data_IF_619050722087
#
_entry.id   IF_619050722087
#
_cell.length_a   1.000
_cell.length_b   1.000
_cell.length_c   1.000
_cell.angle_alpha   90.00
_cell.angle_beta   90.00
_cell.angle_gamma   90.00
#
_symmetry.space_group_name_H-M   'P 1'
#
loop_
_entity.id
_entity.type
_entity.pdbx_description
1 polymer ?
#
# COMPACT_ATOMS: atom_id res chain seq x y z
N UNK A 1 12.78 11.73 15.70
CA UNK A 1 11.89 11.16 14.38
C UNK A 1 13.35 10.84 13.55
N UNK A 2 14.22 11.86 12.69
CA UNK A 2 14.83 11.34 11.90
C UNK A 2 16.34 10.74 12.33
N UNK A 3 16.42 10.55 13.76
CA UNK A 3 17.46 9.51 13.87
C UNK A 3 16.43 7.76 14.34
N UNK A 4 15.26 7.76 14.69
CA UNK A 4 14.60 6.68 13.91
C UNK A 4 14.96 6.06 12.60
N UNK A 5 14.00 7.25 11.99
CA UNK A 5 13.98 6.55 10.59
C UNK A 5 15.44 5.82 9.83
N UNK A 6 16.47 6.77 10.18
CA UNK A 6 17.59 6.83 9.68
C UNK A 6 18.61 5.31 10.20
N UNK A 7 18.24 5.14 11.40
CA UNK A 7 18.89 3.74 12.46
C UNK A 7 18.02 2.83 11.71
N UNK A 8 16.48 3.18 11.73
CA UNK A 8 16.07 1.74 11.37
C UNK A 8 16.53 1.30 9.91
N UNK A 9 16.69 2.25 9.16
CA UNK A 9 17.32 1.95 7.74
C UNK A 9 18.79 1.13 7.62
N UNK A 10 19.55 1.36 8.62
CA UNK A 10 20.37 1.06 8.63
C UNK A 10 20.70 -0.66 8.82
N UNK A 11 19.82 -1.35 10.16
CA UNK A 11 19.20 -2.31 10.42
C UNK A 11 18.52 -2.86 9.17
N UNK A 12 17.68 -2.42 8.62
CA UNK A 12 17.21 -2.98 7.30
C UNK A 12 17.95 -3.30 6.32
N UNK A 13 18.86 -2.46 5.90
CA UNK A 13 20.17 -2.35 4.55
C UNK A 13 20.83 -3.48 5.18
N UNK A 14 21.25 -3.62 6.73
CA UNK A 14 22.06 -5.05 6.90
C UNK A 14 21.18 -6.94 6.91
N UNK A 15 19.96 -6.34 7.02
CA UNK A 15 19.26 -7.66 6.77
C UNK A 15 19.00 -7.66 5.25
N UNK A 16 18.47 -6.78 4.05
CA UNK A 16 18.94 -6.73 2.83
C UNK A 16 20.20 -7.56 2.49
N UNK A 17 21.54 -6.94 3.02
CA UNK A 17 22.82 -7.16 2.81
C UNK A 17 22.60 -8.73 3.05
N UNK A 18 22.42 -9.37 4.05
CA UNK A 18 22.60 -10.83 4.92
C UNK A 18 21.92 -11.58 3.82
N UNK A 19 20.43 -11.02 3.03
CA UNK A 19 19.58 -12.16 2.18
C UNK A 19 20.16 -11.78 0.96
N UNK A 20 20.75 -10.70 0.45
CA UNK A 20 21.57 -10.47 -0.92
C UNK A 20 23.05 -11.28 -1.32
N UNK A 21 23.31 -11.13 0.34
CA UNK A 21 24.58 -12.55 0.17
C UNK A 21 24.39 -13.95 -0.14
N UNK A 22 23.48 -14.48 0.11
CA UNK A 22 22.79 -15.78 -0.12
C UNK A 22 21.77 -16.28 -1.15
N UNK A 23 21.65 -15.04 -1.87
CA UNK A 23 20.64 -15.23 -3.14
C UNK A 23 21.43 -16.43 -4.14
N UNK A 24 20.47 -17.25 -4.40
CA UNK A 24 21.13 -17.73 -5.51
C UNK A 24 20.41 -17.18 -6.80
N UNK A 25 21.41 -17.48 -7.81
CA UNK A 25 20.97 -16.70 -9.37
C UNK A 25 19.64 -17.01 -10.06
N UNK A 26 19.07 -16.07 -10.29
CA UNK A 26 17.72 -15.72 -10.23
C UNK A 26 17.48 -15.71 -11.94
N UNK A 27 15.86 -15.39 -11.97
CA UNK A 27 15.58 -14.95 -13.86
C UNK A 27 15.56 -13.23 -13.97
N UNK A 28 15.79 -12.64 -12.30
CA UNK A 28 15.72 -11.08 -12.29
C UNK A 28 17.18 -10.31 -12.07
N UNK A 29 17.85 -11.50 -11.33
CA UNK A 29 19.38 -11.46 -10.92
C UNK A 29 20.25 -12.11 -10.59
N UNK A 30 21.88 -11.75 -10.51
CA UNK A 30 23.18 -12.70 -10.97
C UNK A 30 22.43 -12.82 -9.48
N UNK A 31 23.46 -14.31 -9.11
CA UNK A 31 24.27 -15.04 -7.37
C UNK A 31 24.27 -13.50 -7.06
N UNK A 32 24.48 -13.59 -5.78
CA UNK A 32 24.63 -12.58 -4.88
C UNK A 32 24.95 -11.08 -5.20
N UNK A 33 23.58 -11.10 -5.69
CA UNK A 33 23.30 -9.59 -6.61
C UNK A 33 23.73 -8.47 -5.22
N UNK A 34 24.56 -7.07 -5.77
CA UNK A 34 24.15 -5.83 -4.80
C UNK A 34 23.21 -5.18 -4.12
N UNK A 35 23.43 -4.34 -3.38
CA UNK A 35 22.21 -3.89 -2.56
C UNK A 35 20.91 -3.25 -2.96
N UNK A 36 21.45 -2.71 -4.84
CA UNK A 36 20.62 -1.84 -5.66
C UNK A 36 20.11 -2.92 -6.13
N UNK A 37 20.85 -3.73 -6.78
CA UNK A 37 20.01 -5.12 -7.73
C UNK A 37 19.09 -5.47 -6.99
N UNK A 38 19.25 -6.03 -5.54
CA UNK A 38 18.32 -6.80 -4.22
C UNK A 38 16.85 -5.83 -4.21
N UNK A 39 17.56 -4.58 -4.58
CA UNK A 39 16.20 -3.54 -4.19
C UNK A 39 15.46 -3.25 -5.08
N UNK A 40 15.37 -3.85 -6.07
CA UNK A 40 14.85 -3.53 -7.35
C UNK A 40 14.40 -4.96 -8.01
N UNK A 41 14.09 -5.96 -7.39
CA UNK A 41 13.71 -7.41 -7.62
C UNK A 41 12.09 -7.09 -7.80
N UNK A 42 11.46 -7.85 -8.64
CA UNK A 42 10.08 -7.88 -8.39
C UNK A 42 9.22 -6.80 -9.65
N UNK A 43 8.60 -6.30 -8.84
CA UNK A 43 7.17 -4.99 -9.25
C UNK A 43 8.29 -3.86 -9.76
N UNK A 44 9.85 -3.91 -9.25
CA UNK A 44 10.36 -2.54 -10.10
C UNK A 44 10.59 -2.66 -10.95
N UNK A 45 11.16 -3.94 -11.53
CA UNK A 45 10.88 -4.03 -13.31
C UNK A 45 9.89 -3.60 -13.92
N UNK A 46 8.94 -3.21 -13.50
CA UNK A 46 7.79 -3.11 -14.39
C UNK A 46 7.77 -1.45 -14.01
N UNK A 47 7.76 -0.83 -12.98
CA UNK A 47 8.28 0.49 -12.61
C UNK A 47 9.51 1.06 -13.58
N UNK A 48 10.44 0.39 -13.86
CA UNK A 48 11.55 0.79 -14.69
C UNK A 48 11.03 0.70 -16.07
N UNK A 49 10.34 -0.56 -16.36
CA UNK A 49 9.93 -0.04 -17.66
C UNK A 49 8.85 1.12 -18.15
N UNK A 50 8.06 1.41 -17.34
CA UNK A 50 7.27 2.48 -17.37
C UNK A 50 8.03 3.71 -17.54
N UNK A 51 8.88 3.57 -16.40
CA UNK A 51 10.20 5.30 -16.58
C UNK A 51 10.80 5.58 -18.03
N UNK A 52 11.47 4.58 -18.07
CA UNK A 52 12.59 4.11 -19.30
C UNK A 52 12.38 3.96 -21.01
N UNK A 53 11.25 2.60 -20.73
CA UNK A 53 10.82 2.05 -21.76
C UNK A 53 10.23 2.77 -22.66
N UNK A 54 10.08 2.60 -24.14
CA UNK A 54 9.44 2.94 -25.13
C UNK A 54 7.87 2.53 -25.28
N UNK A 55 7.69 1.53 -24.41
CA UNK A 55 6.09 0.92 -24.03
C UNK A 55 5.88 0.79 -22.97
N UNK A 56 5.77 1.41 -22.14
CA UNK A 56 5.50 1.78 -20.23
C UNK A 56 3.93 1.60 -20.42
N UNK A 57 3.82 2.68 -21.19
CA UNK A 57 2.15 2.65 -21.57
C UNK A 57 1.53 2.04 -22.86
N UNK A 58 1.51 0.89 -23.34
CA UNK A 58 1.52 0.30 -24.63
C UNK A 58 -0.18 0.80 -24.96
N UNK A 59 -0.08 0.87 -25.84
CA UNK A 59 -1.76 1.00 -27.07
C UNK A 59 -2.02 -0.64 -27.24
N UNK A 60 -1.11 -1.19 -27.54
CA UNK A 60 -1.79 -2.40 -27.83
C UNK A 60 -1.60 -3.26 -26.69
N UNK A 61 -2.36 -4.19 -26.01
CA UNK A 61 -1.79 -5.24 -24.80
C UNK A 61 -1.48 -6.32 -25.18
N UNK A 62 -0.92 -6.44 -24.66
CA UNK A 62 -0.30 -8.07 -25.01
C UNK A 62 -0.90 -9.24 -24.82
N UNK A 63 -0.58 -10.42 -25.53
CA UNK A 63 -1.38 -11.22 -25.36
C UNK A 63 -0.66 -12.71 -25.85
N UNK A 64 -1.32 -13.46 -25.25
CA UNK A 64 -1.07 -15.23 -25.49
C UNK A 64 -1.66 -15.70 -26.81
N UNK A 65 -1.19 -17.14 -26.70
CA UNK A 65 -1.53 -17.95 -27.99
C UNK A 65 -2.97 -18.38 -28.09
N UNK A 66 -3.62 -17.83 -26.56
CA UNK A 66 -4.92 -18.69 -26.21
C UNK A 66 -5.67 -16.85 -26.51
N UNK A 67 -5.12 -15.59 -26.60
CA UNK A 67 -5.84 -14.37 -27.30
C UNK A 67 -5.85 -14.09 -25.86
N UNK A 68 -5.79 -14.20 -24.91
CA UNK A 68 -5.95 -13.86 -23.51
C UNK A 68 -5.07 -12.56 -23.17
N UNK A 69 -5.26 -11.19 -22.48
CA UNK A 69 -4.29 -10.46 -22.12
C UNK A 69 -3.14 -11.12 -21.24
N UNK A 70 -2.06 -10.78 -20.93
CA UNK A 70 -1.04 -11.12 -20.01
C UNK A 70 -0.69 -9.99 -19.44
N UNK A 71 -0.01 -10.46 -18.55
CA UNK A 71 0.69 -9.34 -17.02
C UNK A 71 1.47 -8.00 -18.13
N UNK A 72 1.10 -7.17 -17.69
CA UNK A 72 1.91 -5.73 -18.40
C UNK A 72 1.88 -4.48 -17.24
N UNK A 73 2.46 -3.22 -17.94
CA UNK A 73 2.84 -2.38 -17.11
C UNK A 73 1.24 -1.56 -16.88
N UNK A 74 0.40 -1.84 -17.22
CA UNK A 74 -1.27 -1.02 -16.67
C UNK A 74 -1.48 -1.53 -15.65
N UNK A 75 -1.01 -2.23 -15.11
CA UNK A 75 -1.47 -2.66 -13.28
C UNK A 75 -0.52 -1.87 -12.62
N UNK A 76 0.55 -1.23 -13.02
CA UNK A 76 1.20 0.01 -12.26
C UNK A 76 1.08 1.31 -12.78
N UNK A 77 1.06 2.16 -12.08
CA UNK A 77 -0.01 3.28 -11.73
C UNK A 77 1.44 4.30 -11.85
N UNK A 78 1.35 5.78 -12.65
CA UNK A 78 2.43 6.41 -13.15
C UNK A 78 3.32 7.48 -12.20
N UNK A 79 2.78 7.65 -11.00
CA UNK A 79 3.36 8.85 -10.21
C UNK A 79 4.74 8.29 -9.55
N UNK A 80 4.64 7.13 -9.03
CA UNK A 80 6.27 6.73 -8.49
C UNK A 80 7.11 7.03 -10.27
N UNK A 81 7.00 5.71 -10.67
CA UNK A 81 8.02 5.79 -11.71
C UNK A 81 8.53 7.08 -12.57
N UNK A 82 7.51 7.81 -12.91
CA UNK A 82 7.95 9.12 -13.16
C UNK A 82 8.24 9.86 -12.31
N UNK A 83 8.15 10.04 -11.23
CA UNK A 83 9.22 10.66 -10.27
C UNK A 83 10.39 10.23 -10.15
N UNK A 84 10.50 8.84 -10.68
CA UNK A 84 11.98 8.11 -10.43
C UNK A 84 13.04 8.51 -12.03
N UNK A 85 12.09 8.72 -12.70
CA UNK A 85 12.60 9.35 -13.61
C UNK A 85 12.97 10.78 -13.78
N UNK A 86 12.00 11.52 -13.65
CA UNK A 86 12.56 12.90 -13.06
C UNK A 86 13.91 12.90 -12.69
N UNK A 87 14.29 12.54 -11.51
CA UNK A 87 15.43 12.67 -10.77
C UNK A 87 16.73 11.90 -11.48
N UNK A 88 16.33 10.90 -12.66
CA UNK A 88 17.33 10.15 -13.26
C UNK A 88 17.88 11.28 -14.19
N UNK A 89 16.60 12.12 -14.96
CA UNK A 89 16.94 13.02 -15.91
C UNK A 89 17.66 14.14 -15.27
N UNK A 90 17.52 14.13 -13.99
CA UNK A 90 18.16 15.60 -13.54
C UNK A 90 19.83 14.88 -13.01
N UNK A 91 19.98 13.86 -12.48
CA UNK A 91 21.02 13.59 -11.66
C UNK A 91 21.80 12.45 -12.27
N UNK A 92 21.34 12.04 -13.91
CA UNK A 92 21.95 10.98 -14.34
C UNK A 92 21.83 9.31 -13.67
N UNK A 93 21.47 9.48 -13.18
CA UNK A 93 21.84 8.17 -11.79
C UNK A 93 21.16 7.22 -12.82
N UNK A 94 21.63 5.77 -12.51
CA UNK A 94 20.48 4.59 -12.85
C UNK A 94 19.72 4.20 -12.26
N UNK A 95 18.48 3.71 -12.82
CA UNK A 95 17.36 3.32 -12.07
C UNK A 95 17.72 3.11 -10.71
N UNK A 96 18.04 1.61 -10.66
CA UNK A 96 18.25 1.04 -9.12
C UNK A 96 18.60 2.05 -7.75
N UNK A 97 19.63 3.23 -8.40
CA UNK A 97 19.67 3.84 -7.49
C UNK A 97 18.50 5.07 -7.30
N UNK A 98 18.34 5.39 -8.17
CA UNK A 98 17.29 6.83 -8.24
C UNK A 98 15.79 6.24 -7.40
N UNK A 99 15.56 4.94 -8.01
CA UNK A 99 14.51 4.76 -7.30
C UNK A 99 14.39 4.19 -5.78
N UNK A 100 15.61 4.22 -5.48
CA UNK A 100 15.51 3.35 -3.91
C UNK A 100 15.67 4.74 -3.14
N UNK A 101 16.60 5.89 -3.67
CA UNK A 101 16.58 7.52 -3.38
C UNK A 101 15.00 7.87 -2.82
N UNK A 102 14.41 7.55 -3.87
CA UNK A 102 12.71 8.42 -4.29
C UNK A 102 12.05 7.60 -2.90
N UNK A 103 12.36 6.36 -3.08
CA UNK A 103 11.15 5.53 -2.18
C UNK A 103 11.71 5.84 -0.60
N UNK A 104 13.31 6.12 -0.34
CA UNK A 104 13.50 6.36 0.45
C UNK A 104 13.55 7.92 1.57
N UNK A 105 13.39 8.60 0.63
CA UNK A 105 12.71 10.20 0.96
C UNK A 105 11.15 10.00 1.19
N UNK A 106 10.38 9.30 0.28
CA UNK A 106 9.25 9.34 0.24
C UNK A 106 8.78 8.75 1.93
N UNK A 107 9.40 7.61 2.15
CA UNK A 107 9.43 6.67 3.05
C UNK A 107 10.13 7.70 4.67
N UNK A 108 10.40 8.50 4.90
CA UNK A 108 11.39 9.38 5.46
C UNK A 108 9.48 10.57 5.76
N UNK A 109 9.46 10.93 4.47
CA UNK A 109 8.23 11.49 4.44
C UNK A 109 7.14 11.20 5.14
N UNK A 110 6.88 9.95 5.05
CA UNK A 110 5.89 9.24 5.65
C UNK A 110 5.95 8.95 6.70
N UNK A 111 6.70 8.62 7.44
CA UNK A 111 7.35 8.32 8.94
C UNK A 111 6.76 9.62 9.34
N UNK A 112 7.43 10.59 8.83
CA UNK A 112 7.68 11.98 9.37
C UNK A 112 5.80 12.82 9.27
N UNK A 113 5.06 12.83 8.47
CA UNK A 113 4.08 13.17 8.42
C UNK A 113 2.79 12.19 9.41
N UNK A 114 3.30 10.56 9.80
CA UNK A 114 2.41 9.81 10.08
C UNK A 114 2.54 10.33 11.59
N UNK A 115 3.83 10.76 12.45
CA UNK A 115 4.43 11.18 13.50
C UNK A 115 3.64 12.79 13.68
N UNK A 116 3.39 13.42 12.90
CA UNK A 116 2.24 14.31 13.00
C UNK A 116 1.23 14.12 12.64
N UNK A 117 0.59 13.12 12.32
CA UNK A 117 -0.86 12.36 12.49
C UNK A 117 -1.57 12.50 13.80
N UNK A 118 -0.31 11.21 13.93
CA UNK A 118 -0.59 10.80 15.93
C UNK A 118 -0.62 11.83 16.43
N UNK A 119 0.62 12.42 16.39
CA UNK A 119 0.37 13.46 17.24
C UNK A 119 -0.23 14.36 17.97
N UNK A 120 -1.60 14.76 16.71
CA UNK A 120 -2.71 14.95 16.99
C UNK A 120 -3.82 14.31 17.84
N UNK A 121 -3.85 12.54 17.96
CA UNK A 121 -4.54 12.13 18.24
C UNK A 121 -4.08 11.86 20.00
N UNK A 122 -2.74 11.10 19.83
CA UNK A 122 -1.85 10.40 20.61
C UNK A 122 -1.03 11.05 21.70
N UNK A 123 -0.38 10.67 22.88
CA UNK A 123 0.45 11.26 23.58
C UNK A 123 1.61 11.06 23.21
N UNK A 124 2.89 11.78 23.23
CA UNK A 124 4.09 12.01 22.68
C UNK A 124 5.08 10.80 22.54
N UNK A 125 4.62 10.16 23.63
CA UNK A 125 5.46 9.10 23.53
C UNK A 125 4.96 7.90 22.89
N UNK A 126 3.20 7.45 22.58
CA UNK A 126 2.68 7.03 21.58
C UNK A 126 2.96 7.22 20.53
N UNK A 127 2.90 8.21 19.90
CA UNK A 127 3.01 8.55 18.78
C UNK A 127 5.15 8.51 18.32
N UNK A 128 6.14 8.68 19.23
CA UNK A 128 7.01 8.02 18.99
C UNK A 128 7.32 6.67 18.88
N UNK A 129 6.79 5.97 19.46
CA UNK A 129 6.66 4.01 19.48
C UNK A 129 6.25 3.76 18.45
N UNK A 130 4.87 4.27 18.11
CA UNK A 130 4.12 4.29 16.77
C UNK A 130 4.91 4.35 15.76
N UNK A 131 5.78 5.63 15.38
CA UNK A 131 6.98 5.62 14.69
C UNK A 131 7.72 5.13 14.20
N UNK A 132 8.30 4.29 15.55
CA UNK A 132 9.19 3.54 15.61
C UNK A 132 9.14 2.21 15.09
N UNK A 133 7.52 1.70 15.21
CA UNK A 133 6.75 0.03 14.78
C UNK A 133 6.73 0.28 13.41
N UNK A 134 6.55 1.39 13.00
CA UNK A 134 6.45 1.73 11.44
C UNK A 134 7.48 1.92 10.62
N UNK A 135 8.89 2.42 10.95
CA UNK A 135 9.89 2.16 10.63
C UNK A 135 10.83 0.70 10.61
N UNK A 136 10.23 -0.27 12.02
CA UNK A 136 10.94 -1.47 11.84
C UNK A 136 10.09 -2.41 11.36
N UNK A 137 8.65 -2.20 11.26
CA UNK A 137 7.54 -3.18 10.46
C UNK A 137 8.46 -3.96 10.13
N UNK A 138 7.63 -5.67 9.49
CA UNK A 138 7.59 -6.50 8.66
C UNK A 138 7.99 -6.03 7.64
N UNK A 139 7.10 -5.55 6.71
CA UNK A 139 6.78 -4.77 5.53
C UNK A 139 7.68 -3.53 5.58
N UNK A 140 8.43 -2.80 6.79
CA UNK A 140 9.25 -1.74 6.54
C UNK A 140 10.51 -1.97 5.59
N UNK A 141 11.15 -3.19 5.01
CA UNK A 141 11.99 -3.00 3.90
C UNK A 141 11.43 -1.86 2.86
N UNK A 142 10.29 -1.48 2.27
CA UNK A 142 9.56 -1.61 0.99
C UNK A 142 9.93 -0.01 1.17
N UNK A 143 10.37 0.47 2.90
CA UNK A 143 10.42 2.02 2.43
C UNK A 143 11.71 2.57 1.95
N UNK A 144 12.67 1.67 1.78
CA UNK A 144 14.20 1.70 0.80
C UNK A 144 13.98 0.47 -0.36
N UNK A 145 13.20 0.03 -0.97
CA UNK A 145 12.94 -0.77 -1.89
C UNK A 145 12.65 -0.20 -3.31
N UNK A 146 13.07 -0.38 -4.16
CA UNK A 146 12.59 0.89 -5.79
C UNK A 146 11.07 0.50 -6.17
N UNK A 147 10.19 1.00 -4.89
CA UNK A 147 8.68 0.58 -4.93
C UNK A 147 7.97 1.55 -4.53
N UNK A 148 6.64 1.94 -5.29
CA UNK A 148 5.47 2.97 -5.29
C UNK A 148 5.38 2.98 -3.39
N UNK A 149 5.50 2.02 -2.47
CA UNK A 149 4.75 1.58 -1.15
C UNK A 149 5.08 2.85 -0.37
N UNK A 150 5.96 3.23 -0.61
CA UNK A 150 6.95 4.24 0.25
C UNK A 150 5.83 5.81 -0.26
N UNK A 151 6.02 6.32 -1.15
CA UNK A 151 4.80 7.35 -2.03
C UNK A 151 3.63 7.38 -1.41
N UNK A 152 2.85 5.76 -1.72
CA UNK A 152 1.70 5.52 -1.04
C UNK A 152 1.39 5.79 0.22
N UNK A 153 2.38 5.45 1.31
CA UNK A 153 2.04 5.64 2.64
C UNK A 153 2.32 7.35 2.88
N UNK A 154 3.31 7.67 2.49
CA UNK A 154 2.99 9.37 2.59
C UNK A 154 2.13 9.74 2.02
N UNK A 155 1.44 9.81 1.12
CA UNK A 155 0.42 9.97 0.54
C UNK A 155 -1.27 9.73 1.59
N UNK A 156 -1.06 8.71 1.88
CA UNK A 156 -2.41 7.96 3.16
C UNK A 156 -1.92 8.45 4.17
N UNK A 157 -0.72 9.19 4.76
CA UNK A 157 -0.38 9.95 6.33
C UNK A 157 -1.00 10.88 5.86
N UNK A 158 -0.85 11.53 4.80
CA UNK A 158 -1.09 13.28 4.56
C UNK A 158 -2.51 13.60 4.40
N UNK A 159 -2.89 12.72 3.74
CA UNK A 159 -4.13 12.53 3.42
C UNK A 159 -5.11 12.44 4.41
N UNK A 160 -5.22 11.71 5.76
CA UNK A 160 -5.48 11.28 7.31
C UNK A 160 -4.72 12.58 7.84
N UNK A 161 -3.67 13.61 8.05
CA UNK A 161 -3.15 14.56 8.23
C UNK A 161 -4.70 15.66 7.86
N UNK A 162 -4.96 15.65 6.52
CA UNK A 162 -5.26 16.98 6.13
C UNK A 162 -7.05 16.67 6.52
N UNK A 163 -7.36 15.26 6.35
CA UNK A 163 -8.72 15.00 7.13
C UNK A 163 -9.01 15.05 8.37
N UNK A 164 -8.35 15.16 8.97
CA UNK A 164 -8.01 15.48 10.67
C UNK A 164 -8.13 16.84 11.24
N UNK A 165 -7.18 17.58 10.37
CA UNK A 165 -7.05 19.07 10.37
C UNK A 165 -8.12 19.83 9.38
N UNK A 166 -8.84 18.75 8.68
CA UNK A 166 -10.11 19.81 7.71
C UNK A 166 -9.95 20.62 6.58
N UNK A 167 -8.46 20.07 5.95
CA UNK A 167 -7.75 20.79 5.27
C UNK A 167 -8.28 20.67 3.79
N UNK A 168 -9.36 20.73 3.81
CA UNK A 168 -10.25 20.58 2.43
C UNK A 168 -9.36 21.03 0.85
N UNK A 169 -9.16 21.79 0.80
CA UNK A 169 -8.64 22.74 -0.57
C UNK A 169 -7.28 22.01 -0.75
N UNK A 170 -6.37 21.52 0.27
CA UNK A 170 -5.16 20.80 -0.17
C UNK A 170 -5.50 19.42 -0.18
N UNK A 171 -6.15 19.14 0.22
CA UNK A 171 -6.84 17.88 0.01
C UNK A 171 -7.19 17.11 -1.47
N UNK A 172 -7.91 18.24 -1.93
CA UNK A 172 -8.46 17.78 -3.55
C UNK A 172 -6.55 17.63 -4.76
N UNK A 173 -6.16 18.22 -4.72
CA UNK A 173 -4.71 18.44 -5.48
C UNK A 173 -4.47 16.72 -4.92
N UNK A 174 -4.29 16.33 -3.33
CA UNK A 174 -3.39 15.29 -3.08
C UNK A 174 -4.38 14.40 -3.25
N UNK A 175 -5.04 13.68 -3.72
CA UNK A 175 -6.07 13.03 -3.59
C UNK A 175 -5.87 11.94 -4.70
N UNK A 176 -6.13 13.30 -5.99
CA UNK A 176 -5.90 12.79 -7.47
C UNK A 176 -4.39 12.57 -7.51
N UNK A 177 -3.10 12.58 -6.95
CA UNK A 177 -2.27 12.10 -6.91
C UNK A 177 -1.76 10.97 -6.48
N UNK A 178 -2.28 10.83 -4.99
CA UNK A 178 -2.74 9.61 -4.33
C UNK A 178 -3.26 8.34 -5.54
N UNK A 179 -4.82 8.72 -5.74
CA UNK A 179 -4.92 7.90 -6.47
C UNK A 179 -4.44 7.30 -7.79
N UNK A 180 -3.64 8.04 -8.32
CA UNK A 180 -2.26 7.92 -9.29
C UNK A 180 -0.83 7.49 -9.09
N UNK A 181 -0.73 7.30 -8.10
CA UNK A 181 0.72 6.65 -7.07
C UNK A 181 0.08 5.24 -7.17
N UNK A 182 -1.16 4.91 -5.99
CA UNK A 182 -1.91 3.52 -5.97
C UNK A 182 -2.90 3.60 -5.72
N UNK A 183 -3.72 2.26 -6.39
CA UNK A 183 -5.06 2.73 -6.52
C UNK A 183 -5.97 2.63 -5.34
N UNK A 184 -5.84 3.64 -4.54
CA UNK A 184 -6.39 3.97 -3.25
C UNK A 184 -7.80 5.35 -3.41
N UNK A 185 -7.93 5.07 -4.61
CA UNK A 185 -8.98 6.71 -4.76
C UNK A 185 -10.28 6.24 -4.24
N UNK A 186 -10.49 4.60 -4.46
CA UNK A 186 -12.14 4.66 -4.14
C UNK A 186 -12.19 4.14 -2.73
N UNK A 187 -11.02 3.59 -2.19
CA UNK A 187 -10.83 3.47 -0.41
C UNK A 187 -10.96 5.35 -0.03
N UNK A 188 -10.36 6.23 -0.73
CA UNK A 188 -10.95 7.40 0.02
C UNK A 188 -12.07 7.76 0.02
N UNK A 189 -12.55 7.16 -1.24
CA UNK A 189 -14.47 7.80 -1.76
C UNK A 189 -14.79 7.76 -0.77
N UNK A 190 -14.89 5.94 -0.26
CA UNK A 190 -15.61 5.60 1.00
C UNK A 190 -15.35 6.02 1.92
N UNK A 191 -14.23 6.32 2.70
CA UNK A 191 -13.51 7.31 3.82
C UNK A 191 -14.29 8.48 3.85
N UNK A 192 -14.54 9.13 2.76
CA UNK A 192 -15.24 10.41 2.84
C UNK A 192 -16.28 10.42 2.72
N UNK A 193 -17.49 9.46 2.26
CA UNK A 193 -18.36 9.04 2.01
C UNK A 193 -19.09 9.18 3.47
N UNK A 194 -18.49 7.83 4.25
CA UNK A 194 -18.74 7.62 5.42
C UNK A 194 -18.10 8.11 6.94
N UNK A 195 -16.98 9.22 6.50
CA UNK A 195 -16.88 10.38 7.50
C UNK A 195 -18.30 11.26 7.30
N UNK A 196 -19.04 11.96 6.06
CA UNK A 196 -19.76 12.46 5.75
C UNK A 196 -21.05 12.00 6.27
N UNK A 197 -21.13 10.59 6.30
CA UNK A 197 -21.99 10.42 7.27
C UNK A 197 -22.42 9.99 8.82
N UNK A 198 -20.84 9.95 9.12
CA UNK A 198 -20.92 9.63 10.53
C UNK A 198 -20.94 11.44 10.90
N UNK A 199 -20.46 12.47 10.69
CA UNK A 199 -20.61 13.55 10.94
C UNK A 199 -22.72 14.26 10.79
N UNK A 200 -22.88 13.79 9.40
CA UNK A 200 -24.24 14.18 10.07
C UNK A 200 -25.03 13.77 10.34
N UNK A 201 -24.79 12.31 10.96
CA UNK A 201 -25.69 11.31 11.83
C UNK A 201 -25.28 12.20 13.41
N UNK A 202 -24.11 12.38 13.82
CA UNK A 202 -23.67 13.15 14.96
C UNK A 202 -24.36 15.20 14.91
N UNK A 203 -24.25 15.38 13.53
CA UNK A 203 -25.10 17.12 13.67
C UNK A 203 -26.84 16.72 13.72
N UNK A 204 -27.30 15.86 13.58
CA UNK A 204 -28.63 15.47 13.22
C UNK A 204 -28.82 15.34 14.81
N UNK A 205 -27.58 14.58 15.61
CA UNK A 205 -28.41 13.97 16.73
C UNK A 205 -28.02 15.41 17.93
N UNK A 206 -27.61 16.65 17.72
CA UNK A 206 -27.22 17.76 18.12
C UNK A 206 -25.82 17.81 18.80
N UNK A 207 -25.17 17.09 18.31
CA UNK A 207 -23.37 16.56 19.17
C UNK A 207 -22.60 17.77 18.55
N UNK A 208 -22.54 17.81 17.50
CA UNK A 208 -21.95 19.03 16.76
C UNK A 208 -22.37 19.85 15.15
N UNK A 209 -21.57 20.85 15.13
CA UNK A 209 -22.12 21.84 13.81
C UNK A 209 -21.59 20.81 12.67
N UNK A 210 -21.71 20.70 11.87
CA UNK A 210 -21.63 20.69 10.09
C UNK A 210 -22.01 21.73 9.50
N UNK A 211 -21.25 22.37 9.22
CA UNK A 211 -21.49 24.05 8.51
C UNK A 211 -22.15 24.00 6.83
N UNK A 212 -23.12 24.39 5.99
CA UNK A 212 -22.80 23.80 4.66
C UNK A 212 -21.32 24.01 4.36
N UNK A 213 -20.46 25.32 4.29
CA UNK A 213 -19.11 25.11 3.38
C UNK A 213 -18.21 23.77 3.76
N UNK A 214 -18.73 23.36 4.93
CA UNK A 214 -17.66 22.13 5.13
C UNK A 214 -18.42 20.58 4.66
N UNK A 215 -20.01 20.41 4.46
CA UNK A 215 -20.07 19.95 3.39
C UNK A 215 -19.92 19.78 2.15
N UNK A 216 -20.08 20.75 1.37
CA UNK A 216 -19.80 20.75 0.16
C UNK A 216 -18.51 20.16 -0.17
N UNK A 217 -17.51 20.86 0.73
CA UNK A 217 -16.14 20.53 0.72
C UNK A 217 -15.57 19.04 0.95
N UNK A 218 -16.57 18.28 1.60
CA UNK A 218 -16.56 17.42 1.86
C UNK A 218 -16.75 16.17 0.79
N UNK A 219 -17.90 16.63 0.23
CA UNK A 219 -18.84 16.19 -0.78
C UNK A 219 -18.03 16.68 -1.94
N UNK A 220 -17.37 17.47 -2.44
CA UNK A 220 -16.61 17.72 -3.51
C UNK A 220 -15.26 17.05 -3.66
N UNK A 221 -14.78 16.67 -2.46
CA UNK A 221 -13.29 15.64 -1.90
C UNK A 221 -13.87 14.38 -2.60
N UNK A 222 -15.24 13.57 -1.70
CA UNK A 222 -15.58 12.27 -2.29
C UNK A 222 -15.89 12.02 -3.85
N UNK A 223 -16.52 12.97 -4.00
CA UNK A 223 -16.93 12.98 -5.64
C UNK A 223 -15.23 13.32 -6.52
N UNK A 224 -14.27 13.97 -6.35
CA UNK A 224 -13.44 13.47 -7.03
C UNK A 224 -12.35 12.80 -6.49
N UNK A 225 -12.74 12.08 -5.38
CA UNK A 225 -11.76 10.53 -5.21
C UNK A 225 -12.75 9.45 -5.99
N UNK A 226 -13.60 10.16 -5.63
CA UNK A 226 -14.36 8.72 -7.07
C UNK A 226 -13.80 8.51 -8.49
N UNK A 227 -14.19 9.57 -9.12
CA UNK A 227 -13.73 10.02 -10.28
C UNK A 227 -12.14 9.62 -10.27
N UNK A 228 -11.13 9.94 -9.71
CA UNK A 228 -9.82 9.38 -9.57
C UNK A 228 -9.74 8.46 -9.70
N UNK A 229 -10.41 7.36 -8.50
CA UNK A 229 -10.58 5.91 -8.65
C UNK A 229 -10.41 5.54 -9.39
N UNK A 230 -11.41 5.89 -10.46
CA UNK A 230 -11.77 4.97 -11.85
C UNK A 230 -10.87 5.72 -12.83
N UNK A 231 -10.10 6.91 -12.76
CA UNK A 231 -9.36 7.64 -13.61
C UNK A 231 -8.59 6.51 -14.24
N UNK A 232 -7.83 5.66 -13.33
CA UNK A 232 -6.55 4.74 -14.03
C UNK A 232 -7.53 4.19 -15.20
N UNK A 233 -8.86 3.30 -14.94
CA UNK A 233 -9.22 2.79 -15.59
C UNK A 233 -9.89 3.10 -16.99
N UNK A 234 -10.17 4.25 -16.71
CA UNK A 234 -10.67 5.33 -17.66
C UNK A 234 -9.86 5.69 -19.00
N UNK A 235 -8.20 5.99 -18.66
CA UNK A 235 -7.25 6.03 -19.06
C UNK A 235 -6.99 4.94 -20.24
N UNK A 236 -6.38 3.86 -19.12
CA UNK A 236 -6.24 2.67 -19.91
C UNK A 236 -7.34 2.19 -20.73
N UNK A 237 -8.78 2.62 -20.71
CA UNK A 237 -9.15 2.42 -21.92
C UNK A 237 -9.30 3.18 -23.16
N UNK A 238 -8.95 4.58 -22.70
CA UNK A 238 -8.77 5.24 -23.55
C UNK A 238 -7.43 5.80 -24.50
N UNK A 239 -6.67 4.78 -24.14
CA UNK A 239 -5.23 4.85 -24.79
C UNK A 239 -5.22 3.06 -25.76
N UNK A 240 -5.77 2.34 -25.01
CA UNK A 240 -6.17 0.72 -25.55
C UNK A 240 -7.17 0.54 -26.27
N UNK A 241 -8.52 1.51 -26.46
CA UNK A 241 -9.26 0.76 -27.40
C UNK A 241 -9.80 -0.13 -26.61
N UNK A 242 -9.76 -0.64 -25.36
CA UNK A 242 -10.33 -1.68 -24.86
C UNK A 242 -11.13 -1.43 -23.54
N UNK A 243 -12.41 -1.61 -23.40
CA UNK A 243 -13.02 -1.12 -22.30
C UNK A 243 -12.35 -1.97 -20.57
N UNK A 244 -12.24 -3.30 -20.89
CA UNK A 244 -11.92 -3.94 -20.20
C UNK A 244 -10.65 -3.67 -20.28
N UNK A 245 -8.92 -3.42 -20.07
CA UNK A 245 -7.98 -3.16 -20.63
C UNK A 245 -7.27 -3.06 -19.03
N UNK A 246 -7.79 -2.78 -18.06
CA UNK A 246 -7.09 -2.05 -16.62
C UNK A 246 -7.48 -3.95 -16.15
N UNK A 247 -8.79 -4.06 -15.84
CA UNK A 247 -9.86 -5.23 -15.56
C UNK A 247 -9.07 -6.60 -15.67
N UNK A 248 -8.62 -6.97 -17.42
CA UNK A 248 -7.90 -7.88 -17.85
C UNK A 248 -6.76 -8.05 -17.55
N UNK A 249 -6.20 -6.43 -17.07
CA UNK A 249 -4.31 -6.37 -16.72
C UNK A 249 -4.45 -7.41 -15.44
N UNK A 250 -4.99 -6.77 -14.81
CA UNK A 250 -5.39 -6.89 -13.04
C UNK A 250 -5.64 -8.67 -13.01
N UNK A 251 -6.36 -9.39 -13.73
CA UNK A 251 -6.67 -10.95 -13.98
C UNK A 251 -5.82 -11.63 -14.34
N UNK A 252 -4.91 -10.73 -14.98
CA UNK A 252 -3.73 -12.00 -16.24
C UNK A 252 -2.98 -12.27 -14.51
N UNK A 253 -2.53 -11.11 -13.73
CA UNK A 253 -1.84 -11.53 -12.72
C UNK A 253 -2.29 -12.77 -12.02
N UNK A 254 -3.31 -13.03 -11.97
CA UNK A 254 -4.17 -14.46 -11.18
C UNK A 254 -4.75 -15.51 -11.59
N UNK A 255 -4.20 -15.12 -13.31
CA UNK A 255 -4.88 -16.38 -13.91
C UNK A 255 -4.13 -18.01 -14.03
N UNK A 256 -2.85 -18.28 -13.44
CA UNK A 256 -2.38 -18.82 -13.00
C UNK A 256 -3.40 -20.29 -11.75
N UNK A 257 -3.82 -19.30 -10.84
CA UNK A 257 -4.26 -19.80 -9.60
C UNK A 257 -5.55 -20.20 -9.62
N UNK A 258 -6.64 -19.41 -10.85
CA UNK A 258 -7.53 -19.18 -10.84
C UNK A 258 -8.63 -19.48 -12.20
N UNK A 259 -7.53 -19.78 -13.27
CA UNK A 259 -7.84 -19.79 -14.73
C UNK A 259 -8.19 -18.39 -14.89
N UNK A 260 -9.07 -18.24 -16.51
CA UNK A 260 -9.56 -17.18 -17.15
C UNK A 260 -11.31 -17.16 -16.08
N UNK A 261 -11.18 -15.76 -15.29
CA UNK A 261 -12.35 -15.31 -14.24
C UNK A 261 -12.93 -14.02 -14.72
N UNK A 262 -13.70 -13.79 -14.21
CA UNK A 262 -13.88 -12.42 -14.27
C UNK A 262 -14.07 -11.85 -13.26
N UNK A 263 -13.89 -10.73 -13.11
CA UNK A 263 -13.88 -9.96 -11.55
C UNK A 263 -15.12 -9.46 -10.93
N UNK A 264 -15.39 -10.85 -9.85
CA UNK A 264 -16.71 -10.46 -9.00
C UNK A 264 -16.25 -9.93 -7.60
N UNK A 265 -16.46 -9.07 -7.10
CA UNK A 265 -15.94 -7.95 -5.98
C UNK A 265 -16.32 -9.35 -4.89
N UNK A 266 -15.13 -9.06 -4.07
CA UNK A 266 -15.27 -9.84 -2.52
C UNK A 266 -15.34 -11.45 -2.89
N UNK A 267 -14.95 -11.68 -3.94
CA UNK A 267 -14.55 -13.36 -4.53
C UNK A 267 -13.00 -13.56 -4.72
N UNK A 268 -12.44 -12.59 -4.48
CA UNK A 268 -10.62 -13.20 -4.65
C UNK A 268 -10.18 -14.08 -3.60
N UNK A 269 -10.67 -13.29 -2.41
CA UNK A 269 -9.75 -13.96 -0.89
C UNK A 269 -10.32 -15.53 -1.09
N UNK A 270 -11.41 -15.70 -1.40
CA UNK A 270 -12.13 -17.36 -1.78
C UNK A 270 -11.25 -17.92 -2.41
N UNK A 271 -10.90 -17.63 -3.66
CA UNK A 271 -10.37 -18.10 -4.58
C UNK A 271 -9.13 -18.44 -4.37
N UNK A 272 -8.30 -17.30 -3.85
CA UNK A 272 -6.96 -17.75 -3.08
C UNK A 272 -6.55 -18.74 -2.35
N UNK A 273 -7.73 -18.19 -0.93
CA UNK A 273 -7.50 -18.94 0.10
C UNK A 273 -8.09 -20.77 -0.44
N UNK A 274 -8.64 -20.87 -1.40
CA UNK A 274 -9.04 -22.26 -1.95
C UNK A 274 -8.42 -23.08 -2.45
N UNK A 275 -7.43 -22.17 -3.58
CA UNK A 275 -6.39 -22.70 -3.97
C UNK A 275 -5.43 -23.26 -3.04
N UNK A 276 -4.73 -22.49 -2.13
CA UNK A 276 -3.68 -23.22 -1.21
C UNK A 276 -4.67 -24.32 -0.11
N UNK A 277 -6.09 -24.20 0.37
CA UNK A 277 -6.64 -24.80 1.89
C UNK A 277 -7.52 -25.68 1.33
N UNK A 278 -8.22 -25.84 0.25
CA UNK A 278 -9.32 -26.16 -0.65
C UNK A 278 -10.64 -25.72 0.51
N UNK A 279 -11.79 -26.05 0.47
CA UNK A 279 -13.17 -26.19 0.90
C UNK A 279 -13.19 -27.11 1.79
N UNK A 280 -14.08 -26.89 2.69
CA UNK A 280 -14.17 -25.59 3.19
C UNK A 280 -13.39 -25.05 4.09
N UNK A 281 -12.30 -24.97 4.38
CA UNK A 281 -11.21 -24.98 4.78
C UNK A 281 -10.46 -23.20 4.77
N UNK A 282 -10.78 -23.44 3.17
CA UNK A 282 -10.13 -21.81 2.71
C UNK A 282 -11.38 -21.10 2.79
N UNK A 283 -12.60 -21.50 3.02
CA UNK A 283 -13.95 -20.36 3.47
C UNK A 283 -13.63 -19.17 4.89
N UNK A 284 -13.52 -20.97 5.76
CA UNK A 284 -12.84 -20.49 7.10
C UNK A 284 -12.49 -19.33 7.44
N UNK A 285 -10.72 -19.80 6.98
CA UNK A 285 -10.11 -18.89 7.13
C UNK A 285 -9.93 -17.67 6.68
N UNK A 286 -11.03 -17.19 5.47
CA UNK A 286 -11.14 -15.74 4.92
C UNK A 286 -12.27 -15.16 6.03
N UNK A 287 -13.14 -16.04 6.58
CA UNK A 287 -14.70 -15.76 7.32
C UNK A 287 -13.59 -15.39 8.73
N UNK A 288 -12.69 -15.91 9.14
CA UNK A 288 -11.83 -15.84 10.38
C UNK A 288 -11.14 -14.11 9.98
N UNK A 289 -10.55 -14.40 8.93
CA UNK A 289 -9.27 -13.06 8.78
C UNK A 289 -10.73 -11.77 9.14
N UNK A 290 -11.68 -12.05 7.86
CA UNK A 290 -12.24 -10.78 8.32
C UNK A 290 -12.80 -10.37 9.61
N UNK A 291 -13.29 -11.60 10.55
CA UNK A 291 -13.51 -11.24 11.69
C UNK A 291 -13.17 -10.75 12.78
N UNK A 292 -11.58 -11.03 12.38
CA UNK A 292 -10.31 -10.47 13.30
C UNK A 292 -9.99 -9.18 12.91
N UNK A 293 -9.80 -8.88 11.77
CA UNK A 293 -9.77 -7.11 10.80
C UNK A 293 -10.47 -6.39 11.30
N UNK A 294 -12.13 -7.00 11.28
CA UNK A 294 -12.92 -6.42 11.87
C UNK A 294 -13.32 -5.91 13.54
N UNK A 295 -12.80 -6.85 14.15
CA UNK A 295 -12.49 -7.01 15.22
C UNK A 295 -11.44 -6.01 16.23
N UNK A 296 -10.31 -6.03 15.14
CA UNK A 296 -9.73 -5.41 15.76
C UNK A 296 -9.49 -3.70 15.33
N UNK A 297 -10.09 -3.50 14.58
CA UNK A 297 -10.61 -2.13 14.10
C UNK A 297 -11.96 -1.87 15.00
N UNK A 298 -12.66 -2.41 15.46
CA UNK A 298 -13.98 -2.48 16.42
C UNK A 298 -13.55 -2.25 17.94
N UNK A 299 -12.04 -2.60 18.42
CA UNK A 299 -11.29 -2.62 19.95
C UNK A 299 -12.27 -1.46 20.92
N UNK A 300 -12.15 -1.18 21.71
CA UNK A 300 -12.59 0.43 22.52
C UNK A 300 -11.03 0.98 22.44
N UNK A 301 -10.07 0.27 22.67
CA UNK A 301 -8.49 1.34 22.01
C UNK A 301 -8.45 1.94 21.12
N UNK A 302 -9.15 1.47 19.58
CA UNK A 302 -8.96 2.29 18.52
C UNK A 302 -9.67 3.55 18.49
N UNK A 303 -10.73 3.58 19.78
CA UNK A 303 -11.15 5.12 19.72
C UNK A 303 -10.52 6.23 20.06
N UNK A 304 -9.46 6.24 20.50
CA UNK A 304 -8.29 6.93 20.75
C UNK A 304 -7.17 7.55 19.69
N UNK A 305 -7.96 6.81 18.45
CA UNK A 305 -7.01 7.43 17.23
C UNK A 305 -8.15 8.02 16.36
N UNK A 306 -8.98 8.27 16.98
CA UNK A 306 -10.41 9.46 16.45
C UNK A 306 -11.03 8.46 15.06
N UNK A 307 -12.00 8.85 14.61
CA UNK A 307 -13.38 8.71 13.77
C UNK A 307 -12.75 8.11 12.30
N UNK A 308 -11.74 8.97 11.87
CA UNK A 308 -11.07 9.27 10.76
C UNK A 308 -9.96 8.11 10.24
N UNK A 309 -9.22 8.15 11.67
CA UNK A 309 -8.40 6.98 11.52
C UNK A 309 -9.08 5.47 11.09
N UNK A 310 -10.32 5.38 11.96
CA UNK A 310 -11.07 3.93 12.00
C UNK A 310 -11.62 4.20 10.04
N UNK A 311 -12.21 5.13 10.12
CA UNK A 311 -13.02 4.70 8.96
C UNK A 311 -12.03 4.74 7.84
N UNK A 312 -10.74 5.24 7.38
CA UNK A 312 -9.92 4.75 6.54
C UNK A 312 -9.57 3.44 6.97
N UNK A 313 -9.54 2.91 7.71
CA UNK A 313 -9.30 1.27 8.13
C UNK A 313 -10.33 0.69 7.72
N UNK A 314 -11.45 0.80 7.68
CA UNK A 314 -12.10 0.46 7.27
C UNK A 314 -12.32 0.18 5.79
N UNK A 315 -12.25 1.54 5.54
CA UNK A 315 -12.63 1.54 3.94
C UNK A 315 -11.55 0.68 3.01
N UNK A 316 -10.41 1.11 3.59
CA UNK A 316 -9.22 0.74 2.90
C UNK A 316 -9.07 -0.84 3.06
N UNK A 317 -9.73 -1.62 3.96
CA UNK A 317 -9.97 -3.17 4.24
C UNK A 317 -10.57 -3.71 3.27
N UNK A 318 -12.23 -3.04 3.49
CA UNK A 318 -13.24 -3.16 2.60
C UNK A 318 -12.73 -2.85 1.02
N UNK A 319 -12.48 -2.16 0.65
CA UNK A 319 -11.59 -2.07 -0.36
C UNK A 319 -10.58 -3.03 -1.21
N UNK A 320 -9.74 -3.20 -0.35
CA UNK A 320 -8.52 -4.39 -0.11
C UNK A 320 -9.42 -5.49 -0.62
N UNK A 321 -10.28 -6.02 -0.08
CA UNK A 321 -11.19 -7.60 -0.02
C UNK A 321 -12.25 -7.54 -1.08
N UNK A 322 -11.95 -5.98 -1.35
CA UNK A 322 -13.14 -6.37 -2.39
C UNK A 322 -12.67 -6.65 -3.58
N UNK A 323 -11.35 -6.16 -4.06
CA UNK A 323 -10.92 -6.01 -5.44
C UNK A 323 -9.58 -7.01 -5.44
N UNK A 324 -8.69 -6.78 -4.45
CA UNK A 324 -7.64 -7.79 -4.37
C UNK A 324 -7.75 -9.71 -4.20
N UNK A 325 -6.76 -9.89 -4.70
CA UNK A 325 -6.63 -11.92 -4.60
C UNK A 325 -5.27 -11.94 -3.91
N UNK A 326 -5.66 -12.89 -2.84
CA UNK A 326 -4.28 -12.62 -1.91
C UNK A 326 -3.48 -13.48 -2.14
N UNK A 327 -1.86 -13.16 -2.41
CA UNK A 327 -0.75 -13.93 -3.05
C UNK A 327 0.54 -13.37 -2.15
N UNK A 328 1.35 -13.65 -2.26
CA UNK A 328 2.80 -12.73 -1.85
C UNK A 328 2.81 -11.45 -1.12
N UNK A 329 1.82 -11.03 -2.19
CA UNK A 329 2.30 -9.22 -2.10
C UNK A 329 1.35 -8.77 -1.10
N UNK A 330 0.46 -9.59 -0.58
CA UNK A 330 -0.73 -9.45 0.49
C UNK A 330 -0.41 -8.56 1.75
N UNK A 331 1.24 -8.74 2.40
CA UNK A 331 1.68 -7.85 3.24
C UNK A 331 1.93 -6.81 2.61
N UNK A 332 2.65 -6.38 1.60
CA UNK A 332 2.76 -4.79 1.15
C UNK A 332 1.76 -4.52 0.87
N UNK A 333 0.37 -4.63 0.31
CA UNK A 333 -0.48 -4.05 0.04
C UNK A 333 -1.65 -3.78 1.23
N UNK A 334 -1.45 -4.90 2.68
CA UNK A 334 -2.05 -4.60 3.84
C UNK A 334 -1.16 -3.37 4.49
N UNK A 335 -0.21 -2.50 3.74
CA UNK A 335 1.12 -1.57 4.35
C UNK A 335 0.49 -0.41 5.01
N UNK A 336 -0.87 0.28 4.10
CA UNK A 336 -1.34 1.34 4.22
C UNK A 336 -2.41 1.35 5.50
N UNK A 337 -2.93 -0.09 5.72
CA UNK A 337 -3.33 0.26 7.37
C UNK A 337 -2.28 0.35 9.02
N UNK A 338 -0.84 0.82 7.92
CA UNK A 338 0.07 1.15 9.50
C UNK A 338 -0.78 2.22 10.33
N UNK A 339 -1.79 2.51 10.20
CA UNK A 339 -2.67 3.88 11.49
C UNK A 339 -2.80 3.42 12.61
N UNK A 340 -3.12 1.43 12.30
CA UNK A 340 -3.49 0.62 13.64
C UNK A 340 -2.12 0.81 14.37
N UNK A 341 -1.13 0.91 14.08
CA UNK A 341 0.39 0.98 15.02
C UNK A 341 0.02 2.44 16.34
N UNK A 342 -0.42 2.92 15.86
CA UNK A 342 -1.19 4.21 16.81
C UNK A 342 -1.65 3.77 17.88
N UNK A 343 -2.73 2.24 17.80
CA UNK A 343 -3.15 1.42 19.00
C UNK A 343 -2.16 1.08 19.87
N UNK A 344 -1.17 -0.13 18.61
CA UNK A 344 -0.47 -1.04 19.36
C UNK A 344 0.34 -0.40 20.20
N UNK A 345 0.78 1.03 19.92
CA UNK A 345 1.58 1.70 20.51
C UNK A 345 1.59 2.34 21.96
N UNK A 346 0.02 2.10 22.17
CA UNK A 346 -0.36 2.18 23.53
C UNK A 346 0.02 2.09 24.53
N UNK A 347 0.13 0.61 25.27
CA UNK A 347 0.75 0.39 26.03
C UNK A 347 2.30 0.97 26.31
N UNK A 348 2.75 0.99 27.52
CA UNK A 348 3.73 1.59 27.91
C UNK A 348 4.71 0.82 28.91
N UNK A 349 4.31 -0.29 29.18
CA UNK A 349 5.53 -1.00 29.75
C UNK A 349 6.30 -1.98 28.76
N UNK A 350 7.54 -1.42 29.56
CA UNK A 350 9.02 -1.56 28.99
C UNK A 350 8.95 -3.03 28.07
N UNK A 351 8.81 -4.04 28.53
CA UNK A 351 8.26 -5.05 28.56
C UNK A 351 7.46 -5.64 27.08
N UNK A 352 6.96 -5.35 27.55
CA UNK A 352 5.54 -5.64 26.12
C UNK A 352 6.84 -4.74 24.65
N UNK A 353 6.72 -3.05 25.06
CA UNK A 353 7.04 -2.26 23.69
C UNK A 353 8.70 -2.79 23.25
N UNK A 354 9.57 -4.18 24.47
CA UNK A 354 10.55 -4.45 23.65
C UNK A 354 10.18 -5.99 23.29
N UNK A 355 9.01 -6.43 23.65
CA UNK A 355 8.85 -7.89 23.00
C UNK A 355 7.53 -7.19 21.41
N UNK A 356 7.16 -6.44 21.40
CA UNK A 356 6.82 -5.87 20.25
C UNK A 356 7.91 -5.79 19.14
N UNK A 357 8.70 -4.43 19.36
CA UNK A 357 10.06 -4.27 18.78
C UNK A 357 10.87 -6.04 18.30
N UNK A 358 11.08 -6.85 19.27
CA UNK A 358 11.53 -8.27 18.55
C UNK A 358 10.44 -8.98 17.45
N UNK A 359 9.49 -8.51 18.28
CA UNK A 359 8.20 -9.07 16.82
C UNK A 359 8.06 -8.94 15.49
N UNK A 360 8.12 -7.12 15.22
CA UNK A 360 8.76 -6.59 14.35
C UNK A 360 9.93 -6.50 13.59
N UNK A 361 11.03 -6.97 13.92
CA UNK A 361 12.31 -6.96 13.63
C UNK A 361 12.19 -8.68 12.94
N UNK A 362 11.97 -9.82 14.26
CA UNK A 362 11.35 -10.72 13.82
C UNK A 362 10.80 -11.20 12.20
N UNK A 363 9.69 -10.35 12.31
CA UNK A 363 8.66 -10.30 10.91
C UNK A 363 9.23 -9.48 10.08
N UNK A 364 10.02 -8.81 10.15
CA UNK A 364 11.50 -8.28 8.79
C UNK A 364 11.51 -9.57 8.39
N UNK A 365 12.65 -10.08 8.76
CA UNK A 365 13.20 -11.01 8.85
C UNK A 365 12.54 -12.25 8.26
N UNK A 366 11.33 -12.46 8.44
CA UNK A 366 10.42 -13.20 7.66
C UNK A 366 10.17 -12.98 6.86
N UNK A 367 9.49 -12.00 6.78
CA UNK A 367 8.90 -11.64 5.40
C UNK A 367 9.92 -11.40 4.12
N UNK A 368 11.26 -10.88 4.55
CA UNK A 368 12.17 -10.92 3.52
C UNK A 368 12.71 -12.25 3.14
N UNK A 369 12.64 -13.47 4.28
CA UNK A 369 12.65 -14.90 3.45
C UNK A 369 11.54 -15.46 2.94
N UNK A 370 10.81 -15.18 3.27
CA UNK A 370 9.11 -15.83 2.77
C UNK A 370 8.57 -15.02 1.39
N UNK A 371 8.86 -13.64 1.26
CA UNK A 371 7.94 -12.81 0.24
C UNK A 371 9.05 -12.43 -0.51
N UNK A 372 10.46 -11.97 -0.40
CA UNK A 372 11.45 -11.27 -1.13
C UNK A 372 12.55 -11.97 -1.43
N UNK A 373 13.11 -12.70 -1.02
CA UNK A 373 14.25 -13.69 -0.82
C UNK A 373 13.63 -15.44 -1.99
N UNK A 374 14.17 -15.26 -2.90
CA UNK A 374 14.04 -15.89 -4.04
C UNK A 374 14.58 -17.77 -3.82
N UNK A 375 13.96 -18.36 -3.60
CA UNK A 375 14.38 -19.86 -3.23
C UNK A 375 13.19 -20.76 -4.98
N UNK A 376 13.94 -21.47 -5.22
CA UNK A 376 13.68 -22.42 -6.33
C UNK A 376 12.10 -23.04 -5.70
N UNK A 377 10.89 -22.91 -6.29
CA UNK A 377 9.51 -23.73 -6.26
C UNK A 377 9.07 -22.93 -4.34
N UNK A 378 9.08 -21.80 -4.72
CA UNK A 378 8.78 -21.24 -3.24
C UNK A 378 7.50 -20.18 -3.43
N UNK A 379 6.71 -19.62 -2.66
CA UNK A 379 5.71 -18.73 -2.42
C UNK A 379 6.18 -17.64 -3.30
N UNK A 380 6.94 -16.89 -2.96
CA UNK A 380 7.61 -15.55 -3.97
C UNK A 380 7.00 -15.45 -5.05
N UNK A 381 6.83 -13.90 -5.66
CA UNK A 381 5.76 -13.90 -7.23
C UNK A 381 6.54 -14.12 -8.37
N UNK A 382 6.44 -15.40 -8.91
CA UNK A 382 7.22 -15.90 -9.87
C UNK A 382 6.42 -15.36 -10.97
#
# INVERSE_FOLDING_TARGET
MAIIFFASRVVTTVFLLAFASQQEETWQSPAKPDLWTFSNLWDSAWYERIATGPYGYSSELPRNDEGQVTENAWAFMPVYPMLVRALMVVTTLPWEVASVLVATAFGFAAAWVFNRTLALVVDKSTTAFATLLFCIGPTSPLLQLGYAESAQNFFVALLLYLLIKRQWLVMLPVIVVASFTRPTGLAWAMTLGLYFLARWWMHAKGREDFPRPEVIRVMAAGLLSAVAGFGWLLIAWAVTGVPSAYIDTELAWRIHYTGPIELVPFTGWFHGSTFWFGQPIGAIIVVLFVVVVLGVIALPVMRRLGIEIRIWLLSYFTYLFAVFFPQSSTFRLLMPMFPVLGAIAIPKSPLYRVGVVVFMLVGQLLWLYFCWYTVEGDWTPA
#
